data_IF_040928782676
#
_entry.id   IF_040928782676
#
_cell.length_a   1.000
_cell.length_b   1.000
_cell.length_c   1.000
_cell.angle_alpha   90.00
_cell.angle_beta   90.00
_cell.angle_gamma   90.00
#
_symmetry.space_group_name_H-M   'P 1'
#
loop_
_entity.id
_entity.type
_entity.pdbx_description
1 polymer ?
#
# COMPACT_ATOMS: atom_id res chain seq x y z
N UNK A 1 22.79 36.14 14.22
CA UNK A 1 22.12 36.02 13.34
C UNK A 1 21.36 34.71 13.54
N UNK A 2 20.66 34.23 14.43
CA UNK A 2 19.81 32.82 14.54
C UNK A 2 18.32 33.78 14.09
N UNK A 3 17.78 33.03 12.94
CA UNK A 3 16.15 32.71 13.21
C UNK A 3 16.04 31.98 11.75
N UNK A 4 15.44 31.01 12.42
CA UNK A 4 14.31 29.85 10.97
C UNK A 4 14.91 29.43 9.86
N UNK A 5 15.94 28.29 10.13
CA UNK A 5 15.00 27.00 9.73
C UNK A 5 13.64 27.10 9.53
N UNK A 6 13.15 27.55 8.44
CA UNK A 6 11.80 27.02 7.88
C UNK A 6 12.14 25.80 8.06
N UNK A 7 11.62 25.12 8.90
CA UNK A 7 11.74 23.83 9.04
C UNK A 7 10.25 23.85 7.77
N UNK A 8 10.14 23.45 7.08
CA UNK A 8 9.47 22.94 5.85
C UNK A 8 9.04 21.89 6.66
N UNK A 9 7.70 22.15 7.25
CA UNK A 9 6.31 20.98 7.20
C UNK A 9 6.27 21.09 6.22
N UNK A 10 6.79 19.99 5.21
CA UNK A 10 6.01 19.64 4.33
C UNK A 10 4.83 18.66 4.99
N UNK A 11 3.96 19.05 4.84
CA UNK A 11 2.93 17.87 5.12
C UNK A 11 2.89 16.81 4.26
N UNK A 12 3.90 15.99 4.75
CA UNK A 12 3.68 14.62 3.88
C UNK A 12 2.44 14.51 3.93
N UNK A 13 1.73 14.00 2.92
CA UNK A 13 0.45 14.00 2.12
C UNK A 13 0.48 12.28 2.86
N UNK A 14 -0.21 11.69 3.83
CA UNK A 14 -0.42 10.03 4.39
C UNK A 14 -1.50 9.66 3.85
N UNK A 15 -0.68 8.25 3.32
CA UNK A 15 -2.06 7.72 2.66
C UNK A 15 -2.05 6.29 3.34
N UNK A 16 -3.55 5.85 3.35
CA UNK A 16 -4.05 4.63 3.38
C UNK A 16 -5.11 4.11 2.65
N UNK A 17 -4.82 2.37 2.76
CA UNK A 17 -5.59 1.58 2.11
C UNK A 17 -7.39 1.93 2.70
N UNK A 18 -8.06 2.45 2.13
CA UNK A 18 -8.94 2.25 1.93
C UNK A 18 -10.05 1.27 1.98
N UNK A 19 -10.31 0.07 0.32
CA UNK A 19 -10.46 -1.01 0.56
C UNK A 19 -9.40 -1.67 -0.51
N UNK A 20 -9.30 -3.32 -0.73
CA UNK A 20 -8.42 -3.61 -1.09
C UNK A 20 -9.90 -4.83 -2.06
N UNK A 21 -9.20 -4.78 -3.15
CA UNK A 21 -10.14 -6.23 -4.49
C UNK A 21 -8.96 -7.07 -4.69
N UNK A 22 -9.03 -8.26 -4.39
CA UNK A 22 -7.96 -9.36 -4.25
C UNK A 22 -8.68 -10.44 -5.99
N UNK A 23 -7.63 -10.71 -6.87
CA UNK A 23 -8.18 -11.35 -7.67
C UNK A 23 -6.49 -12.42 -7.79
N UNK A 24 -7.20 -13.86 -7.61
CA UNK A 24 -6.30 -15.08 -8.44
C UNK A 24 -6.62 -15.51 -9.51
N UNK A 25 -5.53 -16.44 -10.00
CA UNK A 25 -6.28 -16.95 -11.25
C UNK A 25 -7.06 -17.87 -11.13
N UNK A 26 -7.43 -18.84 -10.08
CA UNK A 26 -7.92 -19.85 -9.79
C UNK A 26 -9.41 -18.95 -9.13
N UNK A 27 -9.25 -17.94 -8.26
CA UNK A 27 -10.31 -17.24 -7.66
C UNK A 27 -11.21 -17.51 -6.29
N UNK A 28 -10.02 -18.97 -5.78
CA UNK A 28 -10.10 -20.01 -4.75
C UNK A 28 -9.37 -19.40 -3.41
N UNK A 29 -8.56 -18.38 -3.85
CA UNK A 29 -7.84 -18.09 -2.39
C UNK A 29 -8.64 -16.45 -1.77
N UNK A 30 -8.35 -16.62 -0.51
CA UNK A 30 -8.75 -15.64 0.40
C UNK A 30 -7.36 -15.01 0.44
N UNK A 31 -7.80 -13.56 0.86
CA UNK A 31 -6.76 -12.63 0.98
C UNK A 31 -6.43 -13.06 2.90
N UNK A 32 -5.20 -13.58 2.89
CA UNK A 32 -4.38 -13.93 4.48
C UNK A 32 -4.86 -13.00 5.18
N UNK A 33 -5.15 -13.60 6.53
CA UNK A 33 -5.54 -12.15 7.35
C UNK A 33 -4.83 -10.99 7.91
N UNK A 34 -3.37 -11.66 7.95
CA UNK A 34 -1.95 -10.49 7.74
C UNK A 34 -1.50 -9.77 7.22
N UNK A 35 -2.02 -10.47 6.06
CA UNK A 35 -1.95 -9.55 4.46
C UNK A 35 -2.90 -8.36 4.61
N UNK A 36 -4.26 -8.32 5.39
CA UNK A 36 -5.36 -7.47 5.16
C UNK A 36 -5.50 -6.71 6.25
N UNK A 37 -4.67 -7.17 7.47
CA UNK A 37 -4.22 -6.16 8.69
C UNK A 37 -2.96 -5.20 8.20
N UNK A 38 -2.12 -5.74 7.72
CA UNK A 38 -0.69 -4.76 7.35
C UNK A 38 -1.51 -3.93 6.20
N UNK A 39 -2.55 -4.05 5.09
CA UNK A 39 -2.50 -3.12 4.08
C UNK A 39 -3.89 -2.26 4.90
N UNK A 40 -4.84 -2.48 5.91
CA UNK A 40 -5.69 -1.58 6.56
C UNK A 40 -4.54 -0.73 7.59
N UNK A 41 -3.85 -1.56 8.16
CA UNK A 41 -3.13 -0.79 9.18
C UNK A 41 -2.22 0.23 9.03
N UNK A 42 -1.21 0.12 7.89
CA UNK A 42 -0.26 1.01 7.90
C UNK A 42 -0.52 2.18 6.87
N UNK A 43 -0.21 3.56 7.59
CA UNK A 43 -0.01 4.40 7.05
C UNK A 43 1.14 4.00 5.75
N UNK A 44 1.04 4.93 4.57
CA UNK A 44 2.10 5.12 3.76
C UNK A 44 2.18 6.65 3.50
N UNK A 45 3.81 7.20 3.00
CA UNK A 45 3.93 8.15 2.37
C UNK A 45 4.04 8.32 0.91
N UNK A 46 3.62 7.56 0.21
CA UNK A 46 3.08 7.65 -0.73
C UNK A 46 2.70 6.96 -1.88
N UNK A 47 1.54 7.22 -2.81
CA UNK A 47 1.33 6.19 -2.90
C UNK A 47 1.23 4.53 -3.64
N UNK A 48 2.58 5.01 -3.93
CA UNK A 48 3.74 3.17 -4.06
C UNK A 48 3.51 2.55 -2.88
N UNK A 49 3.07 2.83 -1.92
CA UNK A 49 2.85 1.74 -0.41
C UNK A 49 4.13 1.87 -0.32
N UNK A 50 5.24 1.95 -0.19
CA UNK A 50 6.61 0.97 0.07
C UNK A 50 6.73 1.38 1.57
N UNK A 51 5.98 0.99 2.88
CA UNK A 51 6.12 1.18 3.90
C UNK A 51 4.80 -0.86 3.98
N UNK A 52 3.98 -0.46 3.13
CA UNK A 52 3.43 -2.07 3.02
C UNK A 52 4.21 -2.78 2.17
N UNK A 53 4.73 -2.45 1.78
CA UNK A 53 5.99 -3.72 0.87
C UNK A 53 6.69 -4.36 1.71
N UNK A 54 7.06 -3.38 2.44
CA UNK A 54 8.29 -3.75 3.82
C UNK A 54 7.83 -4.22 4.50
N UNK A 55 6.27 -4.59 5.05
CA UNK A 55 5.89 -4.94 6.65
C UNK A 55 5.71 -6.17 5.66
N UNK A 56 5.05 -6.50 4.47
CA UNK A 56 4.32 -7.69 4.14
C UNK A 56 5.73 -8.59 3.49
N UNK A 57 7.11 -7.80 3.07
CA UNK A 57 8.15 -8.67 3.22
C UNK A 57 8.76 -9.14 4.49
N UNK A 58 8.90 -8.35 5.73
CA UNK A 58 8.90 -8.84 6.69
C UNK A 58 8.23 -9.82 7.56
N UNK A 59 7.45 -10.28 6.95
CA UNK A 59 5.80 -11.49 7.23
C UNK A 59 6.29 -12.61 6.31
N UNK A 60 7.32 -12.52 5.60
CA UNK A 60 7.73 -13.46 4.44
C UNK A 60 7.05 -13.59 3.33
N UNK A 61 6.39 -12.85 2.73
CA UNK A 61 5.67 -12.31 1.23
C UNK A 61 6.45 -12.05 0.54
N UNK A 62 5.78 -12.25 -0.83
CA UNK A 62 7.25 -11.59 -1.45
C UNK A 62 5.76 -10.24 -2.68
N UNK A 63 5.90 -9.63 -1.85
CA UNK A 63 5.12 -8.47 -2.70
C UNK A 63 5.94 -7.76 -4.00
N UNK A 64 4.92 -7.38 -5.25
CA UNK A 64 5.73 -6.43 -5.86
C UNK A 64 4.92 -5.43 -6.70
N UNK A 65 5.13 -4.19 -6.59
CA UNK A 65 4.36 -3.41 -6.59
C UNK A 65 4.50 -3.55 -8.64
N UNK A 66 3.21 -2.77 -8.89
CA UNK A 66 2.95 -2.66 -10.21
C UNK A 66 2.58 -1.57 -10.66
N UNK A 67 3.19 -0.69 -11.24
CA UNK A 67 2.62 1.06 -11.73
C UNK A 67 1.60 1.03 -12.00
N UNK A 68 0.19 1.36 -11.89
CA UNK A 68 -0.87 2.00 -12.53
C UNK A 68 -0.55 3.02 -13.24
N UNK A 69 -1.36 2.59 -14.92
CA UNK A 69 -1.62 3.64 -16.01
C UNK A 69 -2.32 4.81 -15.25
N UNK A 70 -2.01 6.21 -15.24
CA UNK A 70 -2.54 7.34 -15.20
C UNK A 70 -3.34 7.36 -14.96
N UNK A 71 -4.42 6.63 -15.36
CA UNK A 71 -5.38 6.52 -15.50
C UNK A 71 -6.79 6.02 -13.66
N UNK A 72 -5.68 5.74 -12.82
CA UNK A 72 -6.16 5.70 -11.46
C UNK A 72 -5.22 5.58 -10.74
N UNK A 73 -5.03 7.48 -9.80
CA UNK A 73 -3.66 8.10 -9.65
C UNK A 73 -3.88 7.37 -8.03
N UNK A 74 -5.65 6.97 -7.60
CA UNK A 74 -5.65 6.39 -6.28
C UNK A 74 -5.47 5.02 -5.79
N UNK A 75 -4.91 4.26 -6.63
CA UNK A 75 -5.11 2.86 -6.86
C UNK A 75 -3.61 2.22 -7.04
N UNK A 76 -3.30 1.53 -6.03
CA UNK A 76 -1.81 1.08 -5.93
C UNK A 76 -2.10 -0.59 -6.01
N UNK A 77 -1.78 -1.04 -7.18
CA UNK A 77 -1.60 -2.21 -7.54
C UNK A 77 -0.35 -3.11 -7.19
N UNK A 78 -0.84 -4.14 -6.47
CA UNK A 78 0.12 -5.40 -5.67
C UNK A 78 0.18 -6.71 -6.24
N UNK A 79 1.19 -7.57 -6.65
CA UNK A 79 1.45 -8.80 -6.55
C UNK A 79 1.71 -9.44 -5.49
N UNK A 80 1.31 -10.89 -5.25
CA UNK A 80 1.13 -11.39 -3.52
C UNK A 80 1.48 -12.45 -4.15
N UNK A 81 2.17 -13.42 -3.48
CA UNK A 81 2.40 -14.87 -3.61
C UNK A 81 1.91 -15.40 -2.46
N UNK A 82 0.89 -16.03 -2.39
CA UNK A 82 0.01 -16.96 -1.54
C UNK A 82 -0.30 -18.56 -1.58
N UNK A 83 0.66 -18.86 -0.72
CA UNK A 83 1.07 -20.83 -0.98
C UNK A 83 1.56 -20.35 -2.27
N UNK A 84 0.80 -21.51 -3.32
CA UNK A 84 1.52 -21.24 -4.65
C UNK A 84 0.43 -20.55 -5.77
N UNK A 85 0.10 -19.85 -6.23
CA UNK A 85 -0.93 -18.82 -6.90
C UNK A 85 -0.17 -17.39 -6.44
N UNK A 86 -0.13 -16.83 -7.21
CA UNK A 86 -0.02 -15.18 -7.55
C UNK A 86 -1.54 -14.42 -7.40
N UNK A 87 -1.41 -13.40 -6.33
CA UNK A 87 -2.82 -12.92 -6.23
C UNK A 87 -2.59 -11.50 -6.34
N UNK A 88 -3.23 -11.07 -7.33
CA UNK A 88 -3.52 -9.00 -7.55
C UNK A 88 -4.64 -8.93 -6.28
N UNK A 89 -3.88 -7.11 -5.73
CA UNK A 89 -3.92 -6.80 -5.00
C UNK A 89 -4.31 -5.16 -5.67
N UNK A 90 -5.57 -4.91 -5.61
CA UNK A 90 -5.65 -3.50 -6.05
C UNK A 90 -6.18 -2.55 -4.67
N UNK A 91 -5.26 -1.75 -3.99
CA UNK A 91 -5.40 -0.97 -2.89
C UNK A 91 -5.94 0.32 -3.03
N UNK A 92 -7.37 0.55 -3.01
CA UNK A 92 -7.91 2.12 -3.16
C UNK A 92 -7.16 2.82 -2.00
N UNK A 93 -6.40 4.03 -2.26
CA UNK A 93 -6.04 4.63 -1.49
C UNK A 93 -6.63 5.91 -0.65
N UNK A 94 -6.96 6.26 0.23
CA UNK A 94 -7.35 7.42 0.59
C UNK A 94 -6.30 8.58 1.28
N UNK A 95 -6.36 9.73 0.94
CA UNK A 95 -5.52 10.95 1.90
C UNK A 95 -5.76 11.08 2.85
N UNK A 96 -4.72 10.94 4.32
CA UNK A 96 -4.80 11.78 5.74
C UNK A 96 -4.62 12.80 5.43
N UNK A 97 -5.92 13.58 5.41
CA UNK A 97 -5.66 15.15 6.24
C UNK A 97 -4.79 15.10 7.47
N UNK A 98 -3.00 15.62 7.38
CA UNK A 98 -2.58 15.55 8.39
C UNK A 98 -3.10 17.21 8.67
N UNK A 99 -3.94 16.91 10.22
CA UNK A 99 -4.45 18.14 10.68
C UNK A 99 -3.97 18.89 11.74
#
# INVERSE_FOLDING_TARGET
MQLLFEKEIIMKQRYRVEAVMASSRQNKLEVPRDVMDVLCEQDCSSLEIPEIIERLTSLGYRPRYEATADSFPDIATLWIWVGQEEMLLNCQLESLAVH
#
